data_IF_518911217600
#
_entry.id   IF_518911217600
#
_cell.length_a   1.000
_cell.length_b   1.000
_cell.length_c   1.000
_cell.angle_alpha   90.00
_cell.angle_beta   90.00
_cell.angle_gamma   90.00
#
_symmetry.space_group_name_H-M   'P 1'
#
loop_
_entity.id
_entity.type
_entity.pdbx_description
1 polymer ?
#
# COMPACT_ATOMS: atom_id res chain seq x y z
N UNK A 1 15.37 -24.26 5.61
CA UNK A 1 14.02 -24.42 6.01
C UNK A 1 12.99 -24.44 5.18
N UNK A 2 11.84 -24.59 4.76
CA UNK A 2 11.17 -23.86 4.27
C UNK A 2 9.90 -23.28 5.21
N UNK A 3 9.68 -21.98 5.29
CA UNK A 3 8.92 -21.65 6.08
C UNK A 3 7.65 -21.42 5.11
N UNK A 4 6.46 -21.54 5.85
CA UNK A 4 4.43 -21.74 6.16
C UNK A 4 4.30 -19.79 6.37
N UNK A 5 3.56 -19.05 5.24
CA UNK A 5 3.21 -18.31 6.12
C UNK A 5 1.35 -18.25 5.86
N UNK A 6 0.57 -18.30 6.88
CA UNK A 6 -0.53 -18.92 7.03
C UNK A 6 -1.33 -17.20 7.04
N UNK A 7 -2.18 -16.93 6.18
CA UNK A 7 -3.29 -15.57 5.74
C UNK A 7 -4.10 -15.93 6.05
N UNK A 8 -5.04 -15.42 7.12
CA UNK A 8 -6.13 -15.67 7.84
C UNK A 8 -6.99 -14.29 7.38
N UNK A 9 -8.21 -14.03 6.82
CA UNK A 9 -8.71 -12.70 6.30
C UNK A 9 -10.39 -12.90 6.98
N UNK A 10 -10.96 -11.95 7.60
CA UNK A 10 -12.48 -11.66 7.88
C UNK A 10 -12.74 -10.62 7.13
N UNK A 11 -13.17 -10.40 5.92
CA UNK A 11 -13.65 -9.39 4.97
C UNK A 11 -15.34 -8.74 5.35
N UNK A 12 -15.28 -7.61 5.79
CA UNK A 12 -17.02 -7.38 5.60
C UNK A 12 -17.12 -6.10 5.52
N UNK A 13 -18.49 -6.26 4.42
CA UNK A 13 -19.06 -4.61 4.06
C UNK A 13 -19.67 -4.06 4.88
N UNK A 14 -19.83 -2.26 5.27
CA UNK A 14 -20.20 -2.21 6.19
C UNK A 14 -21.17 -1.47 5.96
N UNK A 15 -22.27 -1.81 6.17
CA UNK A 15 -23.66 -2.00 6.15
C UNK A 15 -24.43 -0.73 7.58
N UNK A 16 -24.21 0.37 7.55
CA UNK A 16 -24.65 1.21 8.52
C UNK A 16 -23.72 1.51 9.89
N UNK A 17 -24.04 1.84 10.77
CA UNK A 17 -23.29 2.89 12.15
C UNK A 17 -22.82 1.54 12.84
N UNK A 18 -23.52 0.58 13.06
CA UNK A 18 -22.95 -0.48 13.96
C UNK A 18 -22.04 -1.82 13.50
N UNK A 19 -21.06 -2.31 13.88
CA UNK A 19 -20.59 -3.31 13.56
C UNK A 19 -21.72 -4.62 13.02
N UNK A 20 -22.12 -4.86 14.26
CA UNK A 20 -22.97 -5.80 14.17
C UNK A 20 -24.18 -5.96 12.69
N UNK A 21 -24.18 -5.04 12.19
CA UNK A 21 -25.30 -4.63 10.62
C UNK A 21 -24.05 -5.25 9.28
N UNK A 22 -22.95 -5.20 9.91
CA UNK A 22 -21.73 -5.35 8.97
C UNK A 22 -21.89 -6.61 7.57
N UNK A 23 -22.26 -6.97 6.73
CA UNK A 23 -22.18 -8.00 6.39
C UNK A 23 -20.98 -8.91 5.85
N UNK A 24 -21.04 -9.75 6.22
CA UNK A 24 -19.60 -10.69 5.92
C UNK A 24 -19.29 -10.74 4.34
N UNK A 25 -18.35 -10.32 3.88
CA UNK A 25 -18.12 -10.56 2.38
C UNK A 25 -16.99 -12.02 2.23
N UNK A 26 -15.91 -12.16 3.05
CA UNK A 26 -15.37 -13.60 2.73
C UNK A 26 -14.36 -13.71 3.99
N UNK A 27 -14.44 -14.67 4.36
CA UNK A 27 -13.63 -15.22 5.63
C UNK A 27 -12.79 -16.63 5.57
N UNK A 28 -11.67 -16.33 5.55
CA UNK A 28 -10.87 -17.96 5.95
C UNK A 28 -9.36 -17.60 5.76
N UNK A 29 -8.40 -18.89 5.51
CA UNK A 29 -7.29 -18.54 5.59
C UNK A 29 -6.72 -19.39 4.25
N UNK A 30 -5.18 -18.91 3.64
CA UNK A 30 -4.39 -19.47 2.60
C UNK A 30 -3.41 -20.06 3.39
N UNK A 31 -2.78 -20.62 2.98
CA UNK A 31 -0.74 -21.02 3.04
C UNK A 31 -0.33 -20.82 1.80
N UNK A 32 0.64 -19.89 2.14
CA UNK A 32 1.58 -19.32 1.31
C UNK A 32 3.03 -20.36 1.64
N UNK A 33 3.52 -20.78 0.40
CA UNK A 33 4.74 -21.28 1.00
C UNK A 33 6.01 -20.53 0.26
N UNK A 34 6.78 -20.57 0.94
CA UNK A 34 8.45 -19.71 0.50
C UNK A 34 9.14 -19.87 -0.46
N UNK A 35 8.48 -21.37 -1.17
CA UNK A 35 8.82 -21.83 -2.41
C UNK A 35 8.94 -20.96 -3.08
N UNK A 36 8.00 -19.80 -3.35
CA UNK A 36 7.49 -18.72 -4.37
C UNK A 36 8.33 -17.75 -4.32
N UNK A 37 9.81 -17.54 -3.59
CA UNK A 37 10.76 -16.92 -3.42
C UNK A 37 11.40 -17.17 -5.09
N UNK A 38 11.18 -15.84 -6.05
CA UNK A 38 11.63 -15.87 -7.17
C UNK A 38 10.83 -16.23 -8.11
N UNK A 39 9.45 -15.89 -7.88
CA UNK A 39 8.73 -16.20 -9.08
C UNK A 39 7.55 -14.92 -8.88
N UNK A 40 7.18 -14.71 -9.93
CA UNK A 40 6.28 -13.21 -9.56
C UNK A 40 4.90 -12.91 -9.36
N UNK A 41 4.40 -12.43 -8.58
CA UNK A 41 3.22 -12.31 -7.56
C UNK A 41 1.87 -13.09 -7.79
N UNK A 42 1.23 -14.14 -7.17
CA UNK A 42 0.71 -15.29 -7.16
C UNK A 42 -0.68 -14.11 -6.86
N UNK A 43 -1.55 -14.23 -7.95
CA UNK A 43 -2.67 -13.27 -7.68
C UNK A 43 -4.35 -14.53 -7.10
N UNK A 44 -4.86 -14.34 -6.50
CA UNK A 44 -6.13 -15.40 -6.03
C UNK A 44 -7.03 -14.64 -6.14
N UNK A 45 -8.24 -15.47 -6.76
CA UNK A 45 -9.58 -14.67 -6.58
C UNK A 45 -10.30 -15.73 -5.33
N UNK A 46 -10.67 -15.01 -4.15
CA UNK A 46 -11.41 -15.57 -2.96
C UNK A 46 -12.95 -15.19 -3.38
N UNK A 47 -14.01 -16.30 -3.27
CA UNK A 47 -15.20 -15.91 -3.58
C UNK A 47 -15.92 -16.24 -2.27
N UNK A 48 -16.32 -15.37 -1.64
CA UNK A 48 -17.59 -15.77 -1.10
C UNK A 48 -19.28 -15.55 -1.00
N UNK A 49 -20.36 -15.38 -0.29
CA UNK A 49 -21.52 -16.06 -0.80
C UNK A 49 -21.96 -14.35 -1.12
N UNK A 50 -21.45 -13.14 -0.55
CA UNK A 50 -21.82 -11.91 -0.96
C UNK A 50 -20.89 -11.11 -2.25
N UNK A 51 -19.65 -11.90 -2.54
CA UNK A 51 -18.78 -10.92 -3.36
C UNK A 51 -17.42 -12.20 -3.30
N UNK A 52 -16.42 -10.91 -4.35
CA UNK A 52 -15.36 -12.19 -4.04
C UNK A 52 -14.29 -10.70 -3.54
N UNK A 53 -13.18 -11.18 -3.58
CA UNK A 53 -12.11 -10.10 -3.42
C UNK A 53 -10.71 -10.54 -4.14
N UNK A 54 -9.86 -10.00 -4.70
CA UNK A 54 -9.03 -10.43 -5.40
C UNK A 54 -7.60 -10.33 -4.65
N UNK A 55 -6.53 -11.51 -4.31
CA UNK A 55 -5.35 -11.08 -3.62
C UNK A 55 -4.34 -11.14 -4.31
N UNK A 56 -3.44 -10.18 -4.42
CA UNK A 56 -1.83 -10.61 -5.11
C UNK A 56 -1.24 -10.60 -4.09
N UNK A 57 -0.09 -12.40 -4.30
CA UNK A 57 0.87 -12.21 -3.09
C UNK A 57 2.40 -11.99 -3.52
N UNK A 58 2.76 -11.33 -2.69
CA UNK A 58 4.58 -11.66 -3.60
C UNK A 58 5.58 -11.84 -2.61
N UNK A 59 6.74 -12.43 -2.56
CA UNK A 59 7.83 -12.56 -1.70
C UNK A 59 8.76 -11.34 -2.14
N UNK A 60 9.57 -10.52 -1.03
CA UNK A 60 10.22 -9.67 -1.09
C UNK A 60 11.51 -9.55 -0.29
N UNK A 61 12.65 -10.66 -1.35
CA UNK A 61 13.89 -10.40 -0.51
C UNK A 61 14.41 -9.42 -0.45
N UNK A 62 15.20 -9.78 0.93
CA UNK A 62 16.24 -8.97 1.93
C UNK A 62 14.78 -7.65 1.99
N UNK A 63 13.78 -7.83 2.37
CA UNK A 63 13.04 -6.49 2.35
C UNK A 63 13.18 -5.60 3.41
N UNK A 64 13.11 -4.48 3.37
CA UNK A 64 12.76 -3.25 4.81
C UNK A 64 11.23 -2.93 4.79
N UNK A 65 10.71 -2.45 5.93
CA UNK A 65 9.92 -1.90 5.79
C UNK A 65 9.88 -0.69 5.51
N UNK A 66 9.11 -0.08 4.59
CA UNK A 66 8.62 1.35 4.32
C UNK A 66 7.20 1.76 5.50
N UNK A 67 7.27 2.77 6.36
CA UNK A 67 6.16 3.07 6.93
C UNK A 67 5.98 4.01 5.98
N UNK A 68 4.66 4.73 5.32
CA UNK A 68 4.60 5.87 4.78
C UNK A 68 3.42 6.73 5.25
N UNK A 69 4.00 7.95 5.30
CA UNK A 69 2.50 8.63 6.01
C UNK A 69 2.31 10.13 5.31
N UNK A 70 1.41 10.41 5.19
CA UNK A 70 1.18 11.44 4.20
C UNK A 70 -0.50 12.64 4.76
N UNK A 71 0.16 13.93 4.87
CA UNK A 71 -0.23 14.96 5.59
C UNK A 71 -0.54 15.42 4.00
N UNK A 72 -2.52 15.72 3.89
CA UNK A 72 -2.68 17.05 3.08
C UNK A 72 -2.24 18.50 3.19
N UNK A 73 -1.88 19.21 3.51
CA UNK A 73 -1.58 20.00 4.32
C UNK A 73 -2.59 21.64 3.68
N UNK A 74 -2.56 21.18 2.21
CA UNK A 74 -3.64 22.65 1.51
C UNK A 74 -4.91 21.86 0.65
N UNK A 75 -5.72 22.22 0.87
CA UNK A 75 -6.85 22.10 -0.09
C UNK A 75 -7.42 23.21 -1.15
N UNK A 76 -7.35 23.60 -2.45
CA UNK A 76 -8.07 24.22 -3.02
C UNK A 76 -9.37 24.30 -3.13
N UNK A 77 -9.10 22.90 -4.01
CA UNK A 77 -10.61 22.44 -4.27
C UNK A 77 -10.91 20.94 -3.43
N UNK A 78 -11.97 20.49 -3.42
CA UNK A 78 -12.31 18.86 -3.77
C UNK A 78 -11.54 17.91 -4.82
N UNK A 79 -11.18 16.99 -4.60
CA UNK A 79 -10.47 16.70 -5.69
C UNK A 79 -10.31 14.90 -5.19
N UNK A 80 -10.07 13.91 -6.58
CA UNK A 80 -9.56 12.70 -5.87
C UNK A 80 -8.31 11.97 -6.16
N UNK A 81 -7.60 11.61 -5.23
CA UNK A 81 -6.33 11.42 -5.24
C UNK A 81 -6.30 9.85 -5.28
N UNK A 82 -5.46 9.44 -6.64
CA UNK A 82 -4.73 8.03 -6.50
C UNK A 82 -3.38 8.52 -5.61
N UNK A 83 -3.00 7.41 -5.05
CA UNK A 83 -1.75 7.04 -4.47
C UNK A 83 -1.44 5.68 -4.48
N UNK A 84 -0.23 5.43 -5.46
CA UNK A 84 0.20 4.16 -5.58
C UNK A 84 2.30 4.24 -5.14
N UNK A 85 2.30 3.10 -4.47
CA UNK A 85 3.52 2.25 -4.64
C UNK A 85 4.14 1.96 -5.83
N UNK A 86 5.33 1.66 -6.30
CA UNK A 86 5.72 1.20 -7.07
C UNK A 86 7.47 0.58 -6.53
N UNK A 87 7.41 -0.77 -6.16
CA UNK A 87 8.32 -1.42 -5.68
C UNK A 87 9.02 -2.77 -6.43
N UNK A 88 10.06 -2.94 -6.74
CA UNK A 88 10.99 -3.83 -7.55
C UNK A 88 10.42 -5.14 -6.35
N UNK A 89 10.10 -5.72 -7.90
CA UNK A 89 9.53 -7.38 -7.20
C UNK A 89 10.08 -8.42 -8.21
N UNK A 90 11.54 -8.80 -8.10
CA UNK A 90 12.03 -9.91 -8.86
C UNK A 90 12.43 -9.49 -10.41
N UNK A 91 12.98 -8.18 -10.01
CA UNK A 91 13.77 -7.13 -11.29
C UNK A 91 12.60 -6.78 -12.12
N UNK A 92 10.90 -6.90 -11.51
CA UNK A 92 10.22 -6.18 -12.17
C UNK A 92 9.52 -5.45 -10.82
N UNK A 93 8.71 -4.26 -11.77
CA UNK A 93 7.95 -3.32 -10.79
C UNK A 93 6.50 -3.55 -10.70
N UNK A 94 6.28 -3.75 -9.37
CA UNK A 94 4.76 -3.83 -9.21
C UNK A 94 4.48 -3.07 -8.59
N UNK A 95 2.92 -2.73 -9.49
CA UNK A 95 2.38 -0.98 -8.62
C UNK A 95 1.39 -1.49 -7.36
N UNK A 96 1.45 -1.42 -6.10
CA UNK A 96 0.72 -1.16 -4.98
C UNK A 96 -0.31 0.02 -4.71
N UNK A 97 -1.29 -0.25 -5.03
CA UNK A 97 -2.53 0.65 -4.44
C UNK A 97 -2.37 0.84 -3.35
N UNK A 98 -2.01 2.26 -3.01
CA UNK A 98 -1.99 2.20 -1.24
C UNK A 98 -3.58 3.05 -0.90
N UNK A 99 -4.00 3.92 -1.55
CA UNK A 99 -4.95 4.84 -1.39
C UNK A 99 -5.83 5.29 -2.65
N UNK A 100 -7.07 5.40 -2.54
CA UNK A 100 -8.22 5.89 -4.16
C UNK A 100 -9.41 6.43 -3.08
N UNK A 101 -9.97 7.85 -2.99
CA UNK A 101 -10.28 8.52 -2.61
C UNK A 101 -10.57 9.98 -2.80
N UNK A 102 -11.70 10.43 -2.16
CA UNK A 102 -11.99 12.00 -2.66
C UNK A 102 -11.58 13.02 -1.29
N UNK A 103 -10.88 13.85 -1.50
CA UNK A 103 -10.16 14.63 -0.32
C UNK A 103 -10.66 15.84 -0.64
N UNK A 104 -11.15 16.40 0.61
CA UNK A 104 -12.22 17.59 0.45
C UNK A 104 -11.92 18.30 1.66
N UNK A 105 -11.35 18.01 2.82
CA UNK A 105 -10.50 18.77 3.81
C UNK A 105 -8.85 18.27 3.94
N UNK A 106 -8.16 19.07 4.71
CA UNK A 106 -6.80 19.18 4.84
C UNK A 106 -6.30 17.72 5.76
N UNK A 107 -5.84 17.13 6.04
CA UNK A 107 -5.73 15.79 7.04
C UNK A 107 -4.27 14.74 6.71
N UNK A 108 -4.11 14.00 7.58
CA UNK A 108 -3.23 12.82 7.36
C UNK A 108 -4.21 11.77 6.95
N UNK A 109 -4.05 10.83 6.07
CA UNK A 109 -4.13 9.70 5.68
C UNK A 109 -3.87 8.81 6.64
N UNK A 110 -4.61 7.66 6.64
CA UNK A 110 -4.39 6.47 6.95
C UNK A 110 -2.76 6.07 6.72
N UNK A 111 -1.61 5.28 7.80
CA UNK A 111 -0.31 4.67 7.97
C UNK A 111 -0.43 4.03 6.70
N UNK A 112 0.38 3.83 6.01
CA UNK A 112 0.62 2.56 4.42
C UNK A 112 1.99 1.84 5.22
N UNK A 113 1.98 0.83 4.83
CA UNK A 113 3.48 -0.02 4.93
C UNK A 113 3.78 -0.75 3.72
N UNK A 114 4.62 -0.81 3.25
CA UNK A 114 5.27 -1.57 1.78
C UNK A 114 6.62 -1.74 2.33
N UNK A 115 6.51 -3.44 1.93
CA UNK A 115 8.02 -4.21 1.71
C UNK A 115 8.67 -3.72 0.36
N UNK A 116 10.18 -3.03 0.74
CA UNK A 116 10.91 -2.96 -0.51
C UNK A 116 12.16 -3.74 -0.16
N UNK A 117 12.93 -4.30 -1.42
CA UNK A 117 13.95 -4.86 -1.15
C UNK A 117 15.29 -4.13 -0.85
N UNK A 118 15.73 -4.13 -0.14
CA UNK A 118 16.94 -3.12 0.17
C UNK A 118 17.62 -2.59 -0.79
N UNK A 119 18.16 -1.58 -1.36
CA UNK A 119 19.01 -1.06 -1.77
C UNK A 119 18.45 -0.31 -3.22
N UNK A 120 17.14 -1.04 -3.34
CA UNK A 120 16.26 -0.25 -4.14
C UNK A 120 15.64 0.53 -4.15
N UNK A 121 14.87 1.12 -4.95
CA UNK A 121 13.87 2.00 -5.83
C UNK A 121 12.57 2.03 -5.33
N UNK A 122 11.96 2.94 -4.20
CA UNK A 122 11.07 2.83 -4.16
C UNK A 122 10.20 4.27 -4.98
N UNK A 123 9.16 3.97 -5.56
CA UNK A 123 8.91 4.75 -6.42
C UNK A 123 6.84 4.98 -5.57
N UNK A 124 7.11 6.43 -5.31
CA UNK A 124 5.51 7.09 -4.98
C UNK A 124 4.81 7.34 -5.92
N UNK A 125 3.65 7.74 -6.31
CA UNK A 125 3.28 8.57 -7.76
C UNK A 125 1.47 8.92 -6.99
N UNK A 126 1.47 10.01 -7.36
CA UNK A 126 0.47 10.87 -6.93
C UNK A 126 -0.20 11.25 -7.97
N UNK A 127 -1.30 10.66 -8.53
CA UNK A 127 -2.29 11.41 -9.02
C UNK A 127 -3.38 12.24 -8.85
N UNK A 128 -3.63 13.41 -9.07
CA UNK A 128 -4.58 14.17 -8.04
C UNK A 128 -5.75 15.01 -9.42
N UNK A 129 -6.76 15.44 -8.90
CA UNK A 129 -7.20 16.08 -9.76
C UNK A 129 -9.42 15.96 -9.99
N UNK A 130 -9.85 15.93 -11.39
CA UNK A 130 -10.97 16.18 -11.18
C UNK A 130 -11.25 15.80 -12.87
N UNK A 131 -12.80 15.18 -13.38
CA UNK A 131 -12.95 15.31 -14.80
C UNK A 131 -12.49 16.06 -15.93
N UNK A 132 -11.10 15.66 -16.20
CA UNK A 132 -10.50 16.05 -17.23
C UNK A 132 -9.44 16.79 -17.00
N UNK A 133 -8.95 17.37 -15.86
CA UNK A 133 -7.58 17.26 -15.47
C UNK A 133 -7.18 16.85 -14.55
N UNK A 134 -6.05 16.00 -14.91
CA UNK A 134 -5.01 15.35 -14.05
C UNK A 134 -3.78 16.01 -13.56
N UNK A 135 -3.33 16.37 -12.55
CA UNK A 135 -2.08 16.24 -12.08
C UNK A 135 -1.08 15.46 -11.45
N UNK A 136 -0.32 15.03 -12.22
CA UNK A 136 0.64 13.55 -11.42
C UNK A 136 2.09 14.08 -11.19
N UNK A 137 2.45 13.76 -9.95
CA UNK A 137 3.91 14.20 -9.52
C UNK A 137 4.07 12.28 -8.58
N UNK A 138 5.41 12.29 -8.94
CA UNK A 138 6.13 11.12 -8.18
C UNK A 138 7.62 11.37 -7.93
N UNK A 139 7.79 10.54 -6.70
CA UNK A 139 9.03 11.01 -6.12
C UNK A 139 9.78 9.26 -5.57
N UNK A 140 11.24 9.61 -5.96
CA UNK A 140 12.20 8.09 -5.59
C UNK A 140 12.41 8.65 -4.41
N UNK A 141 12.69 7.37 -3.66
CA UNK A 141 13.10 7.07 -2.13
C UNK A 141 13.93 5.61 -2.09
N UNK A 142 15.32 6.06 -1.66
CA UNK A 142 16.57 4.79 -2.03
C UNK A 142 15.95 4.22 -0.53
N UNK A 143 15.46 2.69 -0.61
CA UNK A 143 15.37 2.13 0.56
C UNK A 143 16.54 1.79 1.34
N UNK A 144 15.60 1.69 2.67
CA UNK A 144 17.00 1.69 3.22
C UNK A 144 17.27 0.70 4.80
N UNK A 145 17.84 0.68 5.07
CA UNK A 145 17.56 -0.19 6.79
C UNK A 145 17.07 0.59 7.66
N UNK A 146 17.56 1.55 7.92
CA UNK A 146 16.73 2.98 8.72
C UNK A 146 16.98 3.70 8.43
N UNK A 147 15.63 4.63 8.78
CA UNK A 147 16.10 6.08 9.20
C UNK A 147 14.57 6.40 8.32
N UNK A 148 14.77 7.95 8.46
CA UNK A 148 13.93 8.51 7.51
C UNK A 148 13.90 9.39 6.35
N UNK A 149 12.95 9.45 5.46
CA UNK A 149 12.71 10.64 4.22
C UNK A 149 11.86 11.38 4.54
N UNK A 150 11.48 12.80 4.17
CA UNK A 150 10.42 13.54 3.94
C UNK A 150 10.35 14.38 2.73
N UNK A 151 9.44 14.87 2.21
CA UNK A 151 9.45 15.39 0.71
C UNK A 151 7.77 16.34 0.91
N UNK A 152 8.05 17.24 0.05
CA UNK A 152 6.86 18.13 0.05
C UNK A 152 6.35 18.03 -1.58
N UNK A 153 5.35 18.06 -2.06
CA UNK A 153 4.62 17.94 -3.21
C UNK A 153 3.94 18.62 -3.53
N UNK A 154 4.27 19.78 -4.01
CA UNK A 154 2.97 20.11 -4.50
C UNK A 154 2.04 20.14 -6.33
N UNK A 155 0.66 19.90 -5.98
CA UNK A 155 -0.12 19.91 -7.05
C UNK A 155 -1.36 21.11 -7.15
N UNK A 156 -1.59 20.80 -8.23
CA UNK A 156 -2.14 22.19 -8.88
C UNK A 156 -3.90 22.70 -8.03
N UNK A 157 -4.17 21.25 -7.41
CA UNK A 157 -5.52 21.54 -6.34
C UNK A 157 -5.20 21.21 -4.61
N UNK A 158 -4.02 20.96 -4.34
CA UNK A 158 -3.19 20.74 -2.98
C UNK A 158 -2.14 20.33 -2.75
N UNK A 159 -1.05 20.62 -1.55
CA UNK A 159 -0.21 20.52 -1.16
C UNK A 159 -0.21 19.67 0.01
N UNK A 160 1.03 18.01 -0.68
CA UNK A 160 0.68 17.48 0.26
C UNK A 160 2.36 17.02 1.12
N UNK A 161 2.38 16.86 2.48
CA UNK A 161 3.89 16.45 2.96
C UNK A 161 3.50 14.95 3.06
N UNK A 162 5.02 14.40 2.99
CA UNK A 162 5.01 12.68 3.00
C UNK A 162 6.15 12.58 3.69
N UNK A 163 6.11 11.50 4.18
CA UNK A 163 7.39 10.97 5.27
C UNK A 163 7.30 9.32 5.11
N UNK A 164 8.58 9.28 5.07
CA UNK A 164 8.70 7.83 4.56
C UNK A 164 9.90 6.94 5.87
N UNK A 165 9.42 6.42 6.85
CA UNK A 165 10.68 5.76 7.91
C UNK A 165 10.90 4.52 7.19
N UNK A 166 12.17 4.15 7.49
CA UNK A 166 12.69 2.92 6.87
C UNK A 166 13.02 2.03 8.43
N UNK A 167 12.33 0.65 8.55
CA UNK A 167 13.12 -0.18 9.40
C UNK A 167 13.32 -1.36 8.96
N UNK A 168 14.23 -2.24 9.36
CA UNK A 168 13.99 -3.96 9.25
C UNK A 168 13.14 -4.68 10.17
N UNK A 169 12.78 -5.50 9.10
CA UNK A 169 11.82 -6.74 10.27
C UNK A 169 12.96 -7.35 11.60
N UNK A 170 12.51 -7.25 12.91
CA UNK A 170 13.07 -7.73 13.52
C UNK A 170 12.91 -8.97 12.91
N UNK A 171 14.36 -9.43 13.16
CA UNK A 171 14.05 -11.48 12.62
C UNK A 171 14.19 -11.71 14.36
N UNK A 172 13.65 -12.54 14.85
CA UNK A 172 13.55 -13.36 16.35
C UNK A 172 14.31 -14.60 16.11
N UNK A 173 16.07 -14.20 16.24
CA UNK A 173 16.47 -15.24 16.34
C UNK A 173 16.00 -16.18 17.78
N UNK A 174 15.45 -17.29 16.97
CA UNK A 174 15.57 -18.35 18.21
C UNK A 174 16.67 -19.40 18.10
#
# INVERSE_FOLDING_TARGET
MSSIVLIEFDMRIKNGMHEEEDQQLIDGAISYYDRHSGYPPIRHRICGNYGAVDISLGIVEQAVEATIEVVISEVMSGFSLWLSSFVDVMNDYEEIQLFHGTIVHTGALRRFVVAVSWDTMMLLKFKAGSEGCIDSRQIKLQAKKHGCASRHIELKVAAISVKVTWSTPSVFHQ
#
